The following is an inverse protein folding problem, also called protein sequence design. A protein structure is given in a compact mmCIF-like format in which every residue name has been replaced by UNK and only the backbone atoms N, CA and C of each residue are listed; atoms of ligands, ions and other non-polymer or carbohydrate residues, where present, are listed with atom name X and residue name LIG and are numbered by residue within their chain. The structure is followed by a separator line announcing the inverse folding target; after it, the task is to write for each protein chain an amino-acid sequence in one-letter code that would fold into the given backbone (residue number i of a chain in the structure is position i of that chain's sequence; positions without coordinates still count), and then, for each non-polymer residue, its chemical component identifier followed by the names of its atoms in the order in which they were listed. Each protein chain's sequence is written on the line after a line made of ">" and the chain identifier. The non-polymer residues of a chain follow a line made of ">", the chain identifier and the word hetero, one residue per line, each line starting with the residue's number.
data_IF_301139167059
#
_entry.id   IF_301139167059
#
_cell.length_a   1.000
_cell.length_b   1.000
_cell.length_c   1.000
_cell.angle_alpha   90.00
_cell.angle_beta   90.00
_cell.angle_gamma   90.00
#
_symmetry.space_group_name_H-M   'P 1'
#
loop_
_entity.id
_entity.type
_entity.pdbx_description
1 polymer ?
#
# COMPACT_ATOMS: atom_id res chain seq x y z
N UNK A 1 -68.09 -31.21 20.56
CA UNK A 1 -66.94 -29.61 20.29
C UNK A 1 -65.94 -29.85 19.25
N UNK A 2 -66.28 -29.62 18.21
CA UNK A 2 -66.13 -27.99 17.74
C UNK A 2 -64.74 -27.33 18.00
N UNK A 3 -63.89 -27.08 17.17
CA UNK A 3 -64.72 -26.74 15.16
C UNK A 3 -63.09 -26.27 14.83
N UNK A 4 -63.01 -26.49 13.19
CA UNK A 4 -63.59 -25.71 11.90
C UNK A 4 -62.31 -25.02 11.50
N UNK A 5 -62.24 -24.44 10.37
CA UNK A 5 -61.47 -23.57 9.75
C UNK A 5 -59.64 -24.12 9.59
N UNK A 6 -58.74 -23.42 8.30
CA UNK A 6 -59.25 -23.45 7.11
C UNK A 6 -58.47 -23.75 5.96
N UNK A 7 -59.14 -23.07 4.30
CA UNK A 7 -58.09 -23.36 3.26
C UNK A 7 -57.05 -21.98 3.16
N UNK A 8 -56.05 -22.86 2.44
CA UNK A 8 -55.84 -22.64 1.15
C UNK A 8 -54.56 -23.08 0.18
N UNK A 9 -55.12 -23.23 -0.78
CA UNK A 9 -54.30 -23.64 -1.86
C UNK A 9 -53.83 -22.34 -2.71
N UNK A 10 -52.57 -22.37 -3.36
CA UNK A 10 -52.11 -23.17 -4.68
C UNK A 10 -50.34 -22.74 -4.30
N UNK A 11 -49.46 -23.22 -5.74
CA UNK A 11 -49.25 -23.21 -6.98
C UNK A 11 -48.94 -24.60 -7.46
N UNK A 12 -48.56 -25.03 -8.35
CA UNK A 12 -47.79 -25.94 -9.09
C UNK A 12 -46.60 -25.54 -10.15
N UNK A 13 -45.82 -26.59 -10.16
CA UNK A 13 -44.60 -27.06 -11.90
C UNK A 13 -43.41 -26.99 -11.10
N UNK A 14 -42.62 -27.87 -11.15
CA UNK A 14 -41.77 -28.50 -12.45
C UNK A 14 -41.26 -28.26 -13.19
N UNK A 15 -40.04 -28.90 -13.56
CA UNK A 15 -39.41 -29.14 -13.94
C UNK A 15 -38.57 -27.95 -15.03
N UNK A 16 -37.27 -27.67 -14.36
CA UNK A 16 -35.77 -27.10 -15.36
C UNK A 16 -34.53 -27.95 -14.76
N UNK A 17 -34.41 -28.54 -15.45
CA UNK A 17 -32.95 -29.64 -14.91
C UNK A 17 -32.41 -30.42 -16.49
N UNK A 18 -32.64 -29.63 -17.28
CA UNK A 18 -32.46 -29.37 -18.58
C UNK A 18 -31.80 -28.12 -19.59
N UNK A 19 -30.84 -27.64 -19.44
CA UNK A 19 -29.99 -26.42 -20.03
C UNK A 19 -28.71 -26.04 -19.68
N UNK A 20 -28.21 -26.54 -18.74
CA UNK A 20 -26.80 -25.96 -18.98
C UNK A 20 -25.72 -26.96 -19.45
N UNK A 21 -26.29 -27.85 -20.22
CA UNK A 21 -25.71 -28.77 -21.68
C UNK A 21 -25.04 -28.22 -22.90
N UNK A 22 -25.43 -27.07 -23.36
CA UNK A 22 -25.58 -26.31 -24.47
C UNK A 22 -24.58 -25.51 -24.93
N UNK A 23 -23.49 -25.53 -24.36
CA UNK A 23 -22.11 -24.44 -24.20
C UNK A 23 -20.69 -24.52 -23.83
N UNK A 24 -20.36 -26.04 -24.30
CA UNK A 24 -19.32 -26.40 -24.70
C UNK A 24 -18.70 -26.76 -26.28
N UNK A 25 -19.29 -25.86 -27.10
CA UNK A 25 -19.43 -26.15 -28.39
C UNK A 25 -18.88 -24.77 -29.52
N UNK A 26 -18.57 -24.06 -29.00
CA UNK A 26 -17.98 -22.81 -29.25
C UNK A 26 -16.56 -22.12 -28.95
N UNK A 27 -15.63 -22.51 -30.05
CA UNK A 27 -14.40 -22.06 -29.79
C UNK A 27 -13.02 -22.31 -30.24
N UNK A 28 -13.21 -23.20 -31.32
CA UNK A 28 -12.21 -23.58 -31.74
C UNK A 28 -12.05 -22.86 -33.50
N UNK A 29 -12.12 -22.03 -33.42
CA UNK A 29 -11.34 -21.10 -34.48
C UNK A 29 -10.21 -19.79 -34.58
N UNK A 30 -9.31 -20.09 -34.10
CA UNK A 30 -8.47 -18.76 -35.10
C UNK A 30 -6.92 -19.82 -35.12
N UNK A 31 -6.29 -20.65 -35.37
CA UNK A 31 -4.66 -20.41 -35.65
C UNK A 31 -4.27 -20.17 -37.17
N UNK A 32 -4.02 -18.87 -37.34
CA UNK A 32 -2.84 -18.41 -38.63
C UNK A 32 -2.00 -17.60 -38.51
N UNK A 33 -0.79 -18.75 -38.97
CA UNK A 33 0.37 -18.15 -39.25
C UNK A 33 0.34 -17.04 -39.94
N UNK A 34 1.35 -16.30 -39.44
CA UNK A 34 2.57 -15.73 -40.28
C UNK A 34 4.19 -15.68 -39.87
N UNK A 35 4.42 -16.92 -40.95
CA UNK A 35 6.16 -16.06 -41.14
C UNK A 35 7.22 -16.12 -40.28
N UNK A 36 7.98 -16.95 -39.92
CA UNK A 36 9.40 -16.75 -39.23
C UNK A 36 9.86 -17.01 -40.65
N UNK A 37 10.51 -15.14 -41.03
CA UNK A 37 12.13 -15.06 -41.59
C UNK A 37 13.20 -15.66 -41.18
N UNK A 38 14.25 -16.14 -41.54
CA UNK A 38 15.65 -16.26 -40.99
C UNK A 38 16.36 -15.31 -41.97
N UNK A 39 17.67 -15.33 -41.63
CA UNK A 39 18.68 -14.48 -42.19
C UNK A 39 18.80 -12.86 -42.09
N UNK A 40 20.05 -12.27 -41.90
CA UNK A 40 21.62 -12.71 -41.87
C UNK A 40 22.23 -12.22 -40.70
N UNK A 41 23.41 -13.38 -41.09
CA UNK A 41 24.43 -13.19 -40.11
C UNK A 41 25.19 -11.81 -40.97
N UNK A 42 25.74 -10.67 -40.67
CA UNK A 42 27.03 -9.76 -41.27
C UNK A 42 27.89 -9.85 -40.02
N UNK A 43 28.98 -9.89 -40.24
CA UNK A 43 30.32 -9.55 -39.32
C UNK A 43 31.36 -8.64 -39.77
N UNK A 44 32.49 -8.45 -39.14
CA UNK A 44 33.47 -7.98 -38.99
C UNK A 44 33.51 -6.03 -39.84
N UNK A 45 33.72 -5.50 -38.84
CA UNK A 45 34.92 -4.56 -38.77
C UNK A 45 34.85 -3.32 -39.23
N UNK A 46 35.66 -2.11 -38.74
CA UNK A 46 36.53 -0.88 -38.70
C UNK A 46 35.91 -0.19 -37.90
N UNK A 47 36.40 0.44 -36.38
CA UNK A 47 37.10 0.81 -36.38
C UNK A 47 37.66 2.76 -36.60
N UNK A 48 37.41 3.63 -35.94
CA UNK A 48 37.95 4.57 -35.76
C UNK A 48 37.67 5.26 -34.06
N UNK A 49 38.60 5.43 -33.44
CA UNK A 49 38.98 6.71 -32.41
C UNK A 49 37.99 7.32 -31.67
N UNK A 50 38.39 7.31 -30.23
CA UNK A 50 38.44 8.31 -29.27
C UNK A 50 36.81 9.24 -29.34
N UNK A 51 36.18 8.64 -28.06
CA UNK A 51 35.62 9.56 -26.88
C UNK A 51 36.15 9.24 -25.54
N UNK A 52 37.26 9.64 -24.80
CA UNK A 52 36.54 9.17 -23.47
C UNK A 52 36.01 9.90 -23.03
N UNK A 53 34.43 9.91 -22.31
CA UNK A 53 33.67 10.71 -21.33
C UNK A 53 33.23 9.67 -20.29
N UNK A 54 33.43 10.25 -18.48
CA UNK A 54 32.82 9.43 -17.67
C UNK A 54 31.48 8.88 -17.72
N UNK A 55 31.54 7.70 -18.24
CA UNK A 55 30.15 6.75 -17.54
C UNK A 55 30.21 6.02 -16.18
N UNK A 56 30.19 7.38 -15.41
CA UNK A 56 29.69 7.15 -14.02
C UNK A 56 28.46 6.83 -13.95
N UNK A 57 28.07 5.51 -13.78
CA UNK A 57 26.56 5.04 -14.09
C UNK A 57 25.83 5.45 -12.78
N UNK A 58 25.45 6.56 -12.62
CA UNK A 58 24.06 6.86 -11.71
C UNK A 58 23.36 5.54 -11.18
N UNK A 59 22.97 4.91 -10.26
CA UNK A 59 21.99 4.48 -9.89
C UNK A 59 20.94 4.90 -10.05
N UNK A 60 20.19 4.65 -10.96
CA UNK A 60 18.61 5.01 -11.23
C UNK A 60 17.62 4.19 -10.27
N UNK A 61 17.26 4.40 -8.91
CA UNK A 61 16.34 4.19 -8.03
C UNK A 61 16.05 5.32 -7.49
N UNK A 62 15.77 6.49 -8.44
CA UNK A 62 15.11 8.20 -7.85
C UNK A 62 13.46 7.73 -7.86
N UNK A 63 12.96 7.56 -6.72
CA UNK A 63 11.41 8.05 -7.06
C UNK A 63 11.34 9.23 -7.76
N UNK A 64 10.84 9.78 -8.82
CA UNK A 64 10.37 10.71 -9.58
C UNK A 64 8.97 11.50 -8.18
N UNK A 65 9.70 12.60 -7.03
CA UNK A 65 8.42 12.87 -6.75
C UNK A 65 7.70 14.12 -7.58
N UNK A 66 6.62 14.36 -7.93
CA UNK A 66 6.28 16.03 -8.19
C UNK A 66 5.60 16.59 -7.09
N UNK A 67 6.15 16.89 -5.72
CA UNK A 67 6.36 17.53 -4.54
C UNK A 67 7.43 18.73 -4.98
N UNK A 68 6.40 19.90 -4.67
CA UNK A 68 7.37 21.00 -4.31
C UNK A 68 8.21 21.00 -3.60
N UNK A 69 9.52 21.42 -3.91
CA UNK A 69 10.50 21.49 -2.69
C UNK A 69 10.49 22.54 -1.55
N UNK A 70 9.31 22.26 -0.84
CA UNK A 70 8.95 22.90 0.85
C UNK A 70 10.42 23.10 1.56
N UNK A 71 10.77 24.30 2.16
CA UNK A 71 11.50 23.60 2.99
C UNK A 71 10.84 23.44 4.56
N UNK A 72 11.44 22.18 4.66
CA UNK A 72 11.46 21.33 5.86
C UNK A 72 10.51 21.66 7.16
N UNK A 73 10.68 22.87 7.65
CA UNK A 73 10.23 23.06 8.70
C UNK A 73 8.96 24.07 8.33
N UNK A 74 8.45 24.13 7.29
CA UNK A 74 6.80 24.48 7.18
C UNK A 74 5.73 23.48 7.10
N UNK A 75 5.56 22.05 6.78
CA UNK A 75 4.82 21.11 6.74
C UNK A 75 4.34 20.98 8.74
N UNK A 76 2.90 20.44 9.31
CA UNK A 76 2.67 20.08 10.29
C UNK A 76 3.77 18.57 10.59
N UNK A 77 3.22 18.58 12.02
CA UNK A 77 3.61 17.12 12.86
C UNK A 77 2.87 16.32 13.34
N UNK A 78 3.00 15.31 12.58
CA UNK A 78 1.82 14.21 13.15
C UNK A 78 3.09 13.08 13.80
N UNK A 79 2.99 13.41 15.07
CA UNK A 79 4.20 12.53 16.11
C UNK A 79 3.24 11.01 16.38
N UNK A 80 4.20 9.69 16.52
CA UNK A 80 3.38 8.77 16.49
C UNK A 80 2.88 8.41 17.89
N UNK A 81 3.56 8.90 18.90
CA UNK A 81 2.41 9.63 20.29
C UNK A 81 1.34 9.65 20.66
N UNK A 82 0.99 10.99 19.22
CA UNK A 82 -0.37 11.61 19.07
C UNK A 82 -1.39 10.36 18.77
N UNK A 83 -0.62 9.40 17.80
CA UNK A 83 -1.93 8.67 17.06
C UNK A 83 -2.38 7.52 18.13
N UNK A 84 -3.77 6.93 17.80
CA UNK A 84 -4.12 5.77 18.32
C UNK A 84 -4.90 4.59 16.66
N UNK A 85 -4.04 3.51 16.40
CA UNK A 85 -4.17 2.83 15.33
C UNK A 85 -6.12 2.23 15.79
N UNK A 86 -6.86 2.26 15.09
CA UNK A 86 -8.46 2.00 15.30
C UNK A 86 -8.54 1.86 17.16
N UNK A 87 -8.27 3.60 17.37
CA UNK A 87 -7.95 3.67 18.93
C UNK A 87 -7.68 3.11 19.91
N UNK A 88 -6.89 2.51 19.72
CA UNK A 88 -6.21 1.35 20.67
C UNK A 88 -4.75 1.46 20.86
N UNK A 89 -4.09 0.92 19.81
CA UNK A 89 -2.54 0.71 19.63
C UNK A 89 -1.85 1.47 19.06
N UNK A 90 -0.64 2.26 20.18
CA UNK A 90 0.43 2.64 19.19
C UNK A 90 1.30 2.66 17.69
N UNK A 91 2.57 3.15 17.30
CA UNK A 91 2.76 2.51 16.06
C UNK A 91 3.33 1.24 16.63
N UNK A 92 4.34 0.53 17.79
CA UNK A 92 4.70 -0.17 18.34
C UNK A 92 3.83 -0.77 19.10
N UNK A 93 3.39 -2.04 19.01
CA UNK A 93 2.94 -3.42 20.38
C UNK A 93 3.38 -4.58 20.19
N UNK A 94 2.81 -5.48 20.83
CA UNK A 94 3.13 -6.65 20.39
C UNK A 94 1.98 -7.67 19.62
N UNK A 95 2.88 -9.02 19.40
CA UNK A 95 1.78 -9.74 18.51
C UNK A 95 0.35 -9.95 19.21
N UNK A 96 0.47 -10.29 20.42
CA UNK A 96 -0.82 -10.50 20.91
C UNK A 96 -1.71 -9.45 20.65
N UNK A 97 -1.51 -8.31 20.66
CA UNK A 97 -2.26 -6.90 20.73
C UNK A 97 -2.71 -6.44 19.28
N UNK A 98 -1.48 -7.02 18.01
CA UNK A 98 -2.08 -7.46 16.75
C UNK A 98 -2.90 -8.54 16.45
N UNK A 99 -3.68 -9.33 16.94
CA UNK A 99 -4.45 -10.54 16.87
C UNK A 99 -6.00 -9.84 17.60
N UNK A 100 -5.59 -9.12 18.55
CA UNK A 100 -6.86 -8.55 19.81
C UNK A 100 -7.20 -7.60 18.76
N UNK A 101 -6.75 -6.90 17.67
CA UNK A 101 -7.26 -5.44 17.36
C UNK A 101 -7.09 -5.65 16.21
N UNK A 102 -7.09 -6.24 15.27
CA UNK A 102 -7.02 -6.31 13.64
C UNK A 102 -7.14 -8.02 13.33
N UNK A 103 -6.74 -9.08 14.21
CA UNK A 103 -7.06 -10.23 13.92
C UNK A 103 -6.26 -11.31 14.03
N UNK A 104 -6.62 -12.30 12.56
CA UNK A 104 -5.21 -13.19 11.72
C UNK A 104 -4.92 -12.15 10.72
N UNK A 105 -3.69 -12.27 10.41
CA UNK A 105 -2.74 -11.61 9.27
C UNK A 105 -3.42 -12.31 7.60
N UNK A 106 -3.67 -11.07 6.87
CA UNK A 106 -4.22 -12.00 5.62
C UNK A 106 -3.14 -13.00 4.86
N UNK A 107 -1.39 -12.31 4.99
CA UNK A 107 -0.51 -13.02 4.85
C UNK A 107 0.73 -12.43 5.47
N UNK A 108 1.60 -13.15 5.42
CA UNK A 108 3.19 -13.19 5.68
C UNK A 108 4.29 -13.30 4.50
N UNK A 109 5.09 -12.30 4.57
CA UNK A 109 6.53 -12.18 3.88
C UNK A 109 7.42 -12.25 5.07
N UNK A 110 9.06 -13.23 4.63
CA UNK A 110 10.19 -12.75 5.12
C UNK A 110 10.36 -11.60 4.62
N UNK A 111 11.48 -10.34 5.57
CA UNK A 111 11.89 -9.72 5.63
C UNK A 111 13.29 -9.62 4.26
N UNK A 112 14.02 -9.93 4.58
CA UNK A 112 15.23 -10.78 3.47
C UNK A 112 14.22 -11.50 1.74
N UNK A 113 13.22 -11.61 1.89
CA UNK A 113 12.56 -11.70 0.83
C UNK A 113 11.97 -10.74 0.17
N UNK A 114 11.81 -9.40 0.62
CA UNK A 114 11.53 -8.24 0.24
C UNK A 114 12.16 -7.52 0.02
N UNK A 115 13.47 -7.36 0.51
CA UNK A 115 14.40 -6.49 0.58
C UNK A 115 13.95 -5.18 0.58
N UNK A 116 13.87 -4.70 1.98
CA UNK A 116 13.43 -3.52 2.12
C UNK A 116 14.75 -2.41 2.21
N UNK A 117 14.57 -1.30 2.11
CA UNK A 117 16.34 -0.29 1.98
C UNK A 117 16.02 0.79 3.16
N UNK A 118 14.86 -0.16 4.18
CA UNK A 118 14.95 0.22 5.53
C UNK A 118 14.24 -0.70 6.42
N UNK A 119 14.39 -1.34 7.75
CA UNK A 119 13.62 -2.28 8.68
C UNK A 119 13.39 -1.14 10.01
N UNK A 120 12.28 -1.32 10.75
CA UNK A 120 12.25 -1.15 12.00
C UNK A 120 12.71 -1.44 13.11
N UNK A 121 13.08 -2.73 13.40
CA UNK A 121 13.74 -3.27 13.84
C UNK A 121 14.91 -3.95 13.77
N UNK A 122 15.70 -2.87 12.98
CA UNK A 122 17.54 -3.34 12.95
C UNK A 122 17.96 -3.53 14.17
N UNK A 123 18.87 -4.26 14.23
CA UNK A 123 20.15 -4.73 15.60
C UNK A 123 21.09 -3.15 15.58
N UNK A 124 21.40 -3.46 16.80
CA UNK A 124 21.74 -2.31 17.07
C UNK A 124 23.70 -2.30 15.87
N UNK A 125 23.80 -3.41 15.53
CA UNK A 125 24.88 -3.48 14.31
C UNK A 125 24.80 -3.85 12.88
N UNK A 126 23.38 -3.32 12.71
CA UNK A 126 22.93 -3.00 11.52
C UNK A 126 22.20 -4.25 10.70
N UNK A 127 22.42 -5.05 11.33
CA UNK A 127 21.90 -6.36 11.07
C UNK A 127 20.01 -6.59 10.95
N UNK A 128 19.51 -7.21 10.40
CA UNK A 128 17.97 -7.65 10.52
C UNK A 128 18.42 -8.96 10.97
N UNK A 129 17.36 -9.30 11.64
CA UNK A 129 17.00 -11.00 12.32
C UNK A 129 16.36 -11.80 10.56
N UNK A 130 17.28 -12.86 10.86
CA UNK A 130 16.30 -13.37 9.40
C UNK A 130 15.07 -14.12 9.75
N UNK A 131 14.35 -14.23 10.89
CA UNK A 131 13.14 -14.82 10.73
C UNK A 131 11.93 -13.20 11.11
N UNK A 132 12.28 -11.91 10.87
CA UNK A 132 11.80 -10.87 10.43
C UNK A 132 10.84 -10.60 9.49
N UNK A 133 9.60 -10.11 9.80
CA UNK A 133 8.95 -10.48 8.96
C UNK A 133 7.48 -9.80 8.81
N UNK A 134 7.17 -9.27 7.19
CA UNK A 134 6.15 -8.52 7.25
C UNK A 134 4.93 -8.90 7.24
N UNK A 135 3.72 -8.91 7.90
CA UNK A 135 2.32 -9.08 8.75
C UNK A 135 1.31 -8.62 7.58
N UNK A 136 0.67 -8.52 6.83
CA UNK A 136 -0.38 -7.82 5.90
C UNK A 136 -1.34 -8.23 6.21
N UNK A 137 -2.53 -6.97 6.68
CA UNK A 137 -3.88 -6.93 7.06
C UNK A 137 -4.73 -5.98 6.42
N UNK A 138 -5.49 -6.28 5.67
CA UNK A 138 -6.45 -5.27 4.87
C UNK A 138 -6.20 -4.19 3.82
N UNK A 139 -4.89 -4.74 3.71
CA UNK A 139 -3.69 -4.08 2.86
C UNK A 139 -2.85 -3.27 3.77
N UNK A 140 -2.84 -2.83 5.01
CA UNK A 140 -1.74 -2.39 5.79
C UNK A 140 -0.60 -3.35 5.53
N UNK A 141 1.01 -2.69 6.14
CA UNK A 141 2.27 -3.49 6.05
C UNK A 141 2.50 -3.02 7.50
N UNK A 142 2.84 -4.19 8.28
CA UNK A 142 3.35 -4.48 9.63
C UNK A 142 4.32 -5.11 9.40
N UNK A 143 5.75 -4.67 10.49
CA UNK A 143 6.70 -5.35 10.56
C UNK A 143 6.91 -6.16 11.79
N UNK A 144 7.14 -7.15 11.82
CA UNK A 144 6.89 -7.70 13.09
C UNK A 144 8.75 -8.49 13.59
N UNK A 145 9.26 -8.63 14.31
CA UNK A 145 10.52 -8.71 15.13
C UNK A 145 9.64 -9.62 16.27
N UNK A 146 9.75 -11.11 16.68
CA UNK A 146 9.47 -11.51 17.42
C UNK A 146 8.38 -11.51 18.08
N UNK A 147 7.82 -11.16 18.97
CA UNK A 147 6.37 -10.68 20.02
C UNK A 147 6.42 -9.07 19.15
N UNK A 148 7.09 -8.17 18.80
CA UNK A 148 7.58 -6.58 18.53
C UNK A 148 6.67 -7.08 17.27
N UNK A 149 5.45 -5.92 17.24
CA UNK A 149 4.84 -5.42 15.95
C UNK A 149 5.17 -3.67 15.99
N UNK A 150 5.26 -3.41 14.81
CA UNK A 150 5.33 -2.30 14.38
C UNK A 150 4.47 -1.88 12.85
N UNK A 151 3.70 -0.59 13.27
CA UNK A 151 2.62 0.21 11.98
C UNK A 151 3.80 0.73 10.93
N UNK A 152 4.24 -0.16 9.58
CA UNK A 152 4.75 0.63 8.32
C UNK A 152 4.07 1.27 7.53
N UNK A 153 3.02 0.85 6.71
CA UNK A 153 1.82 1.14 6.24
C UNK A 153 0.84 1.08 6.51
N UNK A 154 -0.03 2.19 6.82
CA UNK A 154 -1.82 1.49 6.86
C UNK A 154 -2.46 2.22 5.71
N UNK A 155 -3.19 1.09 6.17
CA UNK A 155 -4.36 2.03 4.53
C UNK A 155 -5.55 1.88 5.49
N UNK A 156 -6.81 3.14 4.97
CA UNK A 156 -7.62 3.70 5.48
C UNK A 156 -8.90 2.90 4.70
N UNK A 157 -9.47 1.90 5.97
CA UNK A 157 -10.68 1.07 5.12
C UNK A 157 -11.73 1.17 5.76
N UNK A 158 -13.28 0.84 5.53
CA UNK A 158 -14.26 0.79 6.33
C UNK A 158 -14.07 0.41 7.68
N UNK A 159 -13.31 -0.60 8.48
CA UNK A 159 -12.70 -0.90 9.61
C UNK A 159 -11.90 -0.38 10.20
N UNK A 160 -10.83 0.19 9.08
CA UNK A 160 -9.22 0.84 9.68
C UNK A 160 -9.62 2.23 9.99
N UNK A 161 -8.94 3.06 10.90
CA UNK A 161 -8.90 4.24 11.38
C UNK A 161 -7.61 4.43 12.21
N UNK A 162 -7.50 5.78 12.01
CA UNK A 162 -6.43 6.20 13.61
C UNK A 162 -7.16 7.58 13.91
N UNK A 163 -7.03 7.11 15.79
CA UNK A 163 -7.68 8.77 16.38
C UNK A 163 -6.22 9.31 16.39
N UNK A 164 -6.04 11.07 15.76
CA UNK A 164 -4.78 11.90 15.88
C UNK A 164 -5.08 12.92 16.69
N UNK A 165 -4.70 13.20 17.73
CA UNK A 165 -4.83 13.80 19.09
C UNK A 165 -6.37 13.82 19.61
N UNK A 166 -6.63 12.91 19.65
CA UNK A 166 -8.37 12.50 19.30
C UNK A 166 -9.57 12.67 18.48
N UNK A 167 -8.85 13.61 17.15
CA UNK A 167 -9.88 13.68 15.89
C UNK A 167 -9.59 11.93 14.99
N UNK A 168 -10.60 12.03 14.29
CA UNK A 168 -10.91 10.46 13.75
C UNK A 168 -10.43 10.66 12.19
N UNK A 169 -9.50 10.27 11.87
CA UNK A 169 -9.27 9.94 10.44
C UNK A 169 -9.54 8.34 10.07
N UNK A 170 -10.33 8.49 8.88
CA UNK A 170 -10.11 7.19 8.26
C UNK A 170 -10.76 7.41 6.59
N UNK A 171 -11.42 6.02 5.68
CA UNK A 171 -11.73 6.30 4.36
C UNK A 171 -12.71 7.34 4.27
N UNK A 172 -13.32 8.05 4.67
CA UNK A 172 -14.11 9.27 4.41
C UNK A 172 -13.33 10.65 4.82
N UNK A 173 -12.46 10.65 5.29
CA UNK A 173 -12.40 12.41 5.34
C UNK A 173 -11.45 12.74 4.18
N UNK A 174 -11.87 13.50 3.87
CA UNK A 174 -11.69 14.34 2.48
C UNK A 174 -10.59 15.24 2.56
N UNK A 175 -9.76 16.05 1.26
CA UNK A 175 -9.11 16.85 1.54
C UNK A 175 -9.41 17.91 2.66
N UNK A 176 -10.37 18.72 2.78
CA UNK A 176 -11.12 19.76 3.09
C UNK A 176 -11.17 19.19 4.27
N UNK A 177 -11.27 18.17 5.35
CA UNK A 177 -11.51 17.99 6.80
C UNK A 177 -9.46 18.04 7.09
N UNK A 178 -8.97 17.10 5.85
CA UNK A 178 -7.29 17.77 6.25
C UNK A 178 -6.56 19.04 6.20
N UNK A 179 -7.40 19.68 5.31
CA UNK A 179 -7.06 21.42 5.35
C UNK A 179 -7.33 21.80 7.03
N UNK A 180 -7.96 21.61 7.59
CA UNK A 180 -8.48 22.09 8.96
C UNK A 180 -7.49 21.56 10.20
N UNK A 181 -6.38 20.09 9.65
CA UNK A 181 -5.65 19.61 10.50
C UNK A 181 -4.24 20.23 9.81
N UNK A 182 -3.89 20.16 8.85
CA UNK A 182 -2.75 20.30 8.33
C UNK A 182 -2.93 21.01 7.17
N UNK A 183 -2.78 22.74 7.89
CA UNK A 183 -3.30 23.59 6.82
C UNK A 183 -1.41 23.99 5.57
N UNK A 184 -1.05 23.46 6.51
CA UNK A 184 0.43 23.82 5.29
C UNK A 184 0.60 22.60 4.48
N UNK A 185 0.93 21.74 4.96
CA UNK A 185 1.20 20.19 4.02
C UNK A 185 -0.30 19.97 3.10
N UNK A 186 -1.38 20.18 2.93
CA UNK A 186 -2.30 20.51 1.99
C UNK A 186 -2.40 21.62 0.88
N UNK A 187 -1.37 22.74 1.19
CA UNK A 187 -1.44 23.80 0.62
C UNK A 187 -0.61 23.09 -0.48
N UNK A 188 -0.10 22.23 -0.23
CA UNK A 188 1.41 21.58 -1.45
C UNK A 188 0.98 20.30 -1.56
N UNK A 189 -0.07 19.71 -2.20
CA UNK A 189 -0.65 18.11 -2.32
C UNK A 189 -0.13 18.26 -3.59
N UNK A 190 1.01 17.30 -3.42
CA UNK A 190 2.48 16.89 -4.75
C UNK A 190 1.70 15.59 -5.01
N UNK A 191 2.42 15.01 -5.92
CA UNK A 191 1.96 13.58 -6.44
C UNK A 191 3.26 12.66 -6.65
N UNK A 192 3.10 11.40 -6.40
CA UNK A 192 4.09 10.20 -5.93
C UNK A 192 3.71 8.59 -7.05
N UNK A 193 4.36 8.49 -7.69
CA UNK A 193 4.14 7.40 -8.21
C UNK A 193 4.99 5.80 -7.19
N UNK A 194 3.59 5.63 -6.69
CA UNK A 194 3.36 4.05 -5.59
C UNK A 194 3.58 3.01 -6.58
N UNK A 195 4.34 1.99 -5.97
CA UNK A 195 4.38 0.61 -6.73
C UNK A 195 2.83 0.02 -6.65
N UNK A 196 2.69 -0.44 -7.76
CA UNK A 196 1.22 -1.20 -7.96
C UNK A 196 0.49 -0.24 -7.59
N UNK A 197 0.14 0.77 -7.48
CA UNK A 197 -1.11 2.04 -7.05
C UNK A 197 -0.41 3.07 -8.38
N UNK A 198 0.38 3.10 -8.93
CA UNK A 198 0.77 4.48 -9.78
C UNK A 198 0.87 5.79 -9.28
N UNK A 199 0.96 6.55 -9.99
CA UNK A 199 0.32 8.19 -9.73
C UNK A 199 -0.53 8.18 -8.76
N UNK A 200 -0.23 8.81 -7.46
CA UNK A 200 -1.48 9.07 -5.99
C UNK A 200 -0.66 10.49 -5.46
N UNK A 201 -1.74 11.17 -5.24
CA UNK A 201 -1.75 12.39 -4.09
C UNK A 201 -0.82 12.05 -2.79
N UNK A 202 -0.35 13.04 -2.65
CA UNK A 202 0.18 13.04 -1.40
C UNK A 202 0.45 14.19 -0.64
N UNK A 203 0.87 14.57 0.54
CA UNK A 203 0.78 15.54 1.30
C UNK A 203 2.16 15.10 2.26
N UNK A 204 3.28 15.58 2.84
CA UNK A 204 4.25 14.56 3.59
C UNK A 204 3.91 15.63 4.67
N UNK A 205 4.20 15.24 5.95
CA UNK A 205 4.10 15.73 7.45
C UNK A 205 5.47 15.35 8.15
N UNK A 206 5.49 15.89 9.08
CA UNK A 206 6.65 15.84 9.55
C UNK A 206 6.71 14.97 10.64
N UNK A 207 7.59 13.73 11.18
CA UNK A 207 7.17 12.94 12.35
C UNK A 207 8.26 13.32 13.85
N UNK A 208 8.87 14.25 13.65
CA UNK A 208 9.35 15.12 14.66
C UNK A 208 9.39 16.77 15.03
N UNK A 209 9.33 17.17 15.91
CA UNK A 209 9.19 18.83 16.25
C UNK A 209 10.48 19.56 15.30
N UNK A 210 11.63 19.15 15.36
CA UNK A 210 12.85 19.98 15.29
C UNK A 210 13.47 19.17 14.30
N UNK A 211 13.30 18.01 13.32
CA UNK A 211 13.82 17.85 12.02
C UNK A 211 15.31 16.74 12.52
N UNK A 212 15.07 15.73 13.67
CA UNK A 212 16.00 15.58 14.08
C UNK A 212 16.25 14.00 12.83
N UNK A 213 15.15 13.64 12.46
CA UNK A 213 15.23 13.14 11.17
C UNK A 213 14.89 13.24 10.04
N UNK A 214 15.52 12.53 8.99
CA UNK A 214 15.24 12.82 7.87
C UNK A 214 14.04 12.14 6.84
N UNK A 215 13.45 11.36 7.97
CA UNK A 215 12.09 10.76 7.32
C UNK A 215 10.76 11.60 8.14
N UNK A 216 9.96 10.77 6.61
CA UNK A 216 8.57 11.62 7.12
C UNK A 216 7.36 10.83 7.02
N UNK A 217 6.24 11.63 7.21
CA UNK A 217 4.82 10.84 6.90
C UNK A 217 4.24 10.85 6.02
N UNK A 218 4.05 10.18 4.82
CA UNK A 218 3.35 10.26 3.27
C UNK A 218 1.95 9.60 3.68
N UNK A 219 1.11 10.63 3.50
CA UNK A 219 -0.45 10.41 3.82
C UNK A 219 -1.04 10.83 2.28
N UNK A 220 -1.46 9.55 1.66
CA UNK A 220 -1.80 9.29 0.37
C UNK A 220 -3.32 9.28 0.53
N UNK A 221 -3.32 10.37 -0.72
CA UNK A 221 -4.93 10.74 -1.02
C UNK A 221 -4.77 10.34 -2.24
N UNK A 222 -6.44 9.37 -2.60
CA UNK A 222 -6.86 8.63 -3.58
C UNK A 222 -8.81 9.02 -3.55
N UNK A 223 -8.98 9.56 -4.75
CA UNK A 223 -10.55 10.33 -5.18
C UNK A 223 -11.03 11.23 -4.34
N UNK A 224 -10.11 12.07 -3.84
CA UNK A 224 -10.29 13.31 -2.83
C UNK A 224 -10.50 13.22 -1.55
N UNK A 225 -10.27 11.67 -1.35
CA UNK A 225 -10.13 11.07 0.01
C UNK A 225 -8.87 10.24 0.44
N UNK A 226 -8.94 10.31 1.99
CA UNK A 226 -7.99 9.83 3.02
C UNK A 226 -7.51 8.30 2.51
N UNK A 227 -6.24 8.13 2.28
CA UNK A 227 -6.26 6.74 1.29
C UNK A 227 -5.47 5.84 2.16
N UNK A 228 -4.07 5.82 2.57
CA UNK A 228 -2.97 5.35 3.46
C UNK A 228 -2.24 6.53 3.84
N UNK A 229 -1.63 5.80 4.86
CA UNK A 229 -0.07 6.39 5.84
C UNK A 229 0.87 5.60 5.54
N UNK A 230 2.23 6.27 5.74
CA UNK A 230 3.59 5.35 5.57
C UNK A 230 4.72 6.56 5.86
N UNK A 231 5.19 5.60 6.88
CA UNK A 231 6.58 6.44 7.45
C UNK A 231 7.77 5.91 6.60
N UNK A 232 7.80 6.98 5.81
CA UNK A 232 8.99 7.18 5.03
C UNK A 232 11.03 7.82 5.34
N UNK A 233 11.19 6.73 5.13
CA UNK A 233 12.65 7.07 5.86
C UNK A 233 13.60 7.41 4.30
N UNK A 234 14.80 7.73 4.25
CA UNK A 234 15.63 7.72 3.06
C UNK A 234 16.98 6.62 3.37
N UNK A 235 16.73 6.33 2.03
CA UNK A 235 17.60 5.39 1.23
C UNK A 235 18.59 5.83 0.44
#
# INVERSE_FOLDING_TARGET
>A
MAGISGLKVIVKKNKMKIVVLISILVLSVSCRNKEIKSVEKIDTSKETEEIISENKSKPDTSYTTDIPHIEDFQNEVMKEEDILFNGRLKKYFTLSEFETVFGQNDSIKLLLEEEPCYTIFENKDGSVDPEDKYLYKEGSRFENSKDKVAVDEFKFTKSNFVLFKGIRLDSSTSISDLQKIFPNATKNIGSMDVYKEGKVQVIQLREDENNVSDGHINIFIKNGKLYSMHWWYPC
#
